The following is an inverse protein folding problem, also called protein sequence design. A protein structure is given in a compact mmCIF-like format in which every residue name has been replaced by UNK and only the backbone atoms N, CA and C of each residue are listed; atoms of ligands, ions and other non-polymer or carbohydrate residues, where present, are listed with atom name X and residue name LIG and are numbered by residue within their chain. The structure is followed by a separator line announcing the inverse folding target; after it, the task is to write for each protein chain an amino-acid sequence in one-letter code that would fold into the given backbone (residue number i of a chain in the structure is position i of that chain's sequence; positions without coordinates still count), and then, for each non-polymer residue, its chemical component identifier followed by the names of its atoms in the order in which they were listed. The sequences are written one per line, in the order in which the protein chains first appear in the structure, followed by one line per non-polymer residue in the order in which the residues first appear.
data_IF_172742463680
#
_entry.id   IF_172742463680
#
_cell.length_a   1.000
_cell.length_b   1.000
_cell.length_c   1.000
_cell.angle_alpha   90.00
_cell.angle_beta   90.00
_cell.angle_gamma   90.00
#
_symmetry.space_group_name_H-M   'P 1'
#
loop_
_entity.id
_entity.type
_entity.pdbx_description
1 polymer ?
#
# COMPACT_ATOMS: atom_id res chain seq x y z
N UNK A 1 -5.34 -5.35 41.09
CA UNK A 1 -3.96 -5.59 40.94
C UNK A 1 -4.34 -4.29 39.93
N UNK A 2 -3.51 -3.17 40.44
CA UNK A 2 -3.51 -2.25 39.17
C UNK A 2 -2.21 -2.13 38.26
N UNK A 3 -2.89 -2.52 37.04
CA UNK A 3 -1.93 -2.62 35.83
C UNK A 3 -1.77 -0.57 36.21
N UNK A 4 -0.66 -0.28 36.77
CA UNK A 4 -0.21 0.35 36.20
C UNK A 4 0.95 0.63 34.70
N UNK A 5 -0.16 1.85 34.24
CA UNK A 5 0.27 1.62 32.38
C UNK A 5 1.69 2.23 32.52
N UNK A 6 2.53 1.05 32.38
CA UNK A 6 4.26 1.95 31.89
C UNK A 6 4.19 2.67 31.07
N UNK A 7 5.15 4.05 32.21
CA UNK A 7 5.42 5.16 31.46
C UNK A 7 6.81 5.34 30.42
N UNK A 8 7.39 3.97 31.04
CA UNK A 8 8.63 3.62 30.16
C UNK A 8 8.36 3.44 28.47
N UNK A 9 9.33 3.86 27.58
CA UNK A 9 9.23 3.85 26.22
C UNK A 9 10.42 2.86 25.84
N UNK A 10 10.14 1.75 25.42
CA UNK A 10 10.60 0.52 24.75
C UNK A 10 10.87 1.33 23.73
N UNK A 11 10.48 1.61 22.75
CA UNK A 11 10.73 2.16 21.73
C UNK A 11 9.64 3.62 20.94
N UNK A 12 11.08 4.85 20.24
CA UNK A 12 10.92 6.05 20.38
C UNK A 12 10.80 5.84 18.53
N UNK A 13 9.47 5.99 17.67
CA UNK A 13 9.91 6.19 16.23
C UNK A 13 9.02 7.36 15.77
N UNK A 14 9.19 8.20 17.11
CA UNK A 14 8.83 9.78 16.72
C UNK A 14 9.17 10.47 15.19
N UNK A 15 8.42 10.92 14.64
CA UNK A 15 7.19 11.91 14.81
C UNK A 15 6.19 10.74 15.11
N UNK A 16 6.07 9.51 14.37
CA UNK A 16 4.55 8.97 14.33
C UNK A 16 4.37 8.18 15.27
N UNK A 17 4.67 7.66 15.84
CA UNK A 17 4.69 6.89 17.35
C UNK A 17 5.64 6.28 18.60
N UNK A 18 4.89 5.95 19.55
CA UNK A 18 5.64 5.45 20.18
C UNK A 18 5.59 3.90 20.77
N UNK A 19 6.21 2.81 21.07
CA UNK A 19 6.06 1.53 22.10
C UNK A 19 6.65 1.84 23.17
N UNK A 20 5.57 1.50 24.05
CA UNK A 20 6.13 1.85 25.81
C UNK A 20 6.34 0.07 26.08
N UNK A 21 7.04 -0.24 27.40
CA UNK A 21 7.55 -1.65 27.53
C UNK A 21 5.82 -2.43 27.82
N UNK A 22 5.02 -1.82 28.65
CA UNK A 22 3.37 -2.88 28.32
C UNK A 22 2.97 -3.73 27.35
N UNK A 23 3.55 -2.73 26.10
CA UNK A 23 3.17 -3.11 24.59
C UNK A 23 1.65 -2.30 24.05
N UNK A 24 2.09 -0.89 24.88
CA UNK A 24 0.72 -0.08 24.63
C UNK A 24 1.54 1.12 23.30
N UNK A 25 0.48 1.00 22.37
CA UNK A 25 0.98 2.26 21.29
C UNK A 25 0.69 3.23 21.75
N UNK A 26 1.64 4.53 21.81
CA UNK A 26 0.91 5.96 21.65
C UNK A 26 0.94 7.16 19.74
N UNK A 27 0.06 6.72 19.44
CA UNK A 27 0.27 7.06 18.00
C UNK A 27 0.38 8.40 18.42
N UNK A 28 1.14 9.57 17.23
CA UNK A 28 1.54 10.62 17.18
C UNK A 28 1.08 11.20 15.88
N UNK A 29 1.25 10.72 14.63
CA UNK A 29 0.44 10.84 13.32
C UNK A 29 -0.63 10.15 13.11
N UNK A 30 -1.20 10.03 11.71
CA UNK A 30 -2.56 9.56 11.65
C UNK A 30 -3.77 9.49 12.40
N UNK A 31 -3.86 10.56 13.77
CA UNK A 31 -5.09 11.08 14.05
C UNK A 31 -6.03 11.79 13.44
N UNK A 32 -5.54 12.25 12.57
CA UNK A 32 -6.67 13.17 11.92
C UNK A 32 -7.47 12.44 10.64
N UNK A 33 -9.04 12.66 10.72
CA UNK A 33 -8.84 12.22 9.56
C UNK A 33 -10.16 13.15 8.82
N UNK A 34 -10.47 13.20 7.74
CA UNK A 34 -11.08 13.79 6.49
C UNK A 34 -12.25 13.18 6.47
N UNK A 35 -13.53 13.70 6.57
CA UNK A 35 -14.94 13.54 5.71
C UNK A 35 -14.60 12.60 4.17
N UNK A 36 -15.25 12.37 3.38
CA UNK A 36 -15.28 11.99 2.13
C UNK A 36 -15.57 13.70 1.33
N UNK A 37 -15.65 13.91 0.33
CA UNK A 37 -15.60 15.12 -0.22
C UNK A 37 -15.97 14.94 -2.02
N UNK A 38 -16.29 16.31 -2.61
CA UNK A 38 -16.09 16.63 -3.96
C UNK A 38 -15.35 17.55 -3.45
N UNK A 39 -13.72 16.92 -3.84
CA UNK A 39 -12.71 18.15 -4.24
C UNK A 39 -12.63 19.24 -5.63
N UNK A 40 -12.34 20.49 -5.11
CA UNK A 40 -12.72 21.53 -5.31
C UNK A 40 -11.67 22.03 -6.44
N UNK A 41 -10.49 20.86 -6.24
CA UNK A 41 -9.37 21.46 -7.09
C UNK A 41 -9.28 20.09 -8.45
N UNK A 42 -9.35 18.97 -7.94
CA UNK A 42 -9.58 18.01 -8.77
C UNK A 42 -10.66 17.71 -9.45
N UNK A 43 -11.93 18.35 -8.70
CA UNK A 43 -13.21 17.76 -9.21
C UNK A 43 -13.61 16.06 -8.87
N UNK A 44 -12.65 15.53 -8.41
CA UNK A 44 -12.92 13.63 -7.91
C UNK A 44 -13.53 14.11 -6.61
N UNK A 45 -14.78 12.61 -6.91
CA UNK A 45 -15.44 12.98 -6.02
C UNK A 45 -15.68 11.57 -4.97
N UNK A 46 -15.33 11.44 -3.64
CA UNK A 46 -15.05 10.47 -2.77
C UNK A 46 -16.21 10.22 -1.92
N UNK A 47 -16.50 8.50 -1.41
CA UNK A 47 -17.60 8.42 -0.71
C UNK A 47 -16.84 6.81 0.35
N UNK A 48 -17.06 6.99 1.69
CA UNK A 48 -17.21 6.03 2.11
C UNK A 48 -18.01 4.69 2.45
N UNK A 49 -17.19 3.73 2.49
CA UNK A 49 -17.94 2.00 2.22
C UNK A 49 -17.27 0.98 3.23
N UNK A 50 -18.44 0.74 3.99
CA UNK A 50 -18.22 -0.50 4.31
C UNK A 50 -18.15 -2.10 4.14
N UNK A 51 -16.97 -2.95 4.18
CA UNK A 51 -17.07 -3.78 3.39
C UNK A 51 -17.29 -5.11 4.27
N UNK A 52 -16.79 -5.02 5.41
CA UNK A 52 -16.99 -6.06 6.27
C UNK A 52 -17.85 -5.24 8.11
N UNK A 53 -19.00 -5.35 8.24
CA UNK A 53 -19.42 -4.58 9.46
C UNK A 53 -19.14 -5.57 10.63
N UNK A 54 -18.62 -6.58 10.45
CA UNK A 54 -18.56 -7.97 11.66
C UNK A 54 -17.07 -7.26 12.44
N UNK A 55 -16.26 -7.05 11.31
CA UNK A 55 -14.53 -6.62 11.20
C UNK A 55 -14.50 -5.22 10.96
N UNK A 56 -15.38 -4.68 11.14
CA UNK A 56 -15.00 -3.01 10.65
C UNK A 56 -14.36 -2.62 9.25
N UNK A 57 -13.72 -3.42 8.73
CA UNK A 57 -13.40 -3.37 7.23
C UNK A 57 -13.95 -2.49 6.24
N UNK A 58 -13.22 -1.21 6.22
CA UNK A 58 -13.81 -0.44 4.98
C UNK A 58 -13.16 -0.09 3.92
N UNK A 59 -13.56 0.84 3.09
CA UNK A 59 -12.79 1.57 2.26
C UNK A 59 -13.08 3.00 1.64
N UNK A 60 -12.48 3.81 1.44
CA UNK A 60 -12.79 5.50 1.05
C UNK A 60 -13.09 5.03 -0.94
N UNK A 61 -13.82 5.17 -1.64
CA UNK A 61 -13.85 5.29 -2.98
C UNK A 61 -14.10 6.73 -3.67
N UNK A 62 -13.07 6.39 -4.57
CA UNK A 62 -13.03 7.74 -5.68
C UNK A 62 -13.24 7.34 -7.35
N UNK A 63 -13.78 8.38 -7.55
CA UNK A 63 -14.32 8.54 -8.64
C UNK A 63 -13.89 10.26 -9.56
N UNK A 64 -13.14 9.88 -10.94
CA UNK A 64 -13.30 11.50 -11.69
C UNK A 64 -14.20 11.88 -11.88
N UNK A 65 -13.70 13.56 -11.99
CA UNK A 65 -14.93 14.49 -12.89
C UNK A 65 -15.49 13.35 -14.26
N UNK A 66 -14.90 12.60 -15.12
CA UNK A 66 -15.07 12.43 -16.40
C UNK A 66 -15.65 11.30 -16.12
N UNK A 67 -16.25 10.59 -15.13
CA UNK A 67 -17.31 9.42 -14.84
C UNK A 67 -18.93 10.08 -14.97
N UNK A 68 -18.91 11.66 -14.82
CA UNK A 68 -20.30 11.99 -15.04
C UNK A 68 -20.23 12.69 -16.39
N UNK A 69 -19.46 12.60 -17.04
CA UNK A 69 -19.63 12.89 -18.84
C UNK A 69 -19.69 11.59 -19.39
N UNK A 70 -19.03 10.47 -19.21
CA UNK A 70 -18.83 9.19 -20.06
C UNK A 70 -19.52 8.19 -19.25
N UNK A 71 -19.67 7.17 -20.34
CA UNK A 71 -20.33 5.42 -20.04
C UNK A 71 -19.30 4.68 -19.93
N UNK A 72 -18.04 5.02 -20.52
CA UNK A 72 -16.94 4.01 -20.81
C UNK A 72 -16.57 3.98 -18.94
N UNK A 73 -16.33 2.45 -19.17
CA UNK A 73 -15.88 1.79 -17.44
C UNK A 73 -13.63 2.45 -17.61
N UNK A 74 -13.64 2.63 -16.26
CA UNK A 74 -11.93 3.21 -16.11
C UNK A 74 -11.48 2.61 -15.31
N UNK A 75 -10.03 2.09 -15.67
CA UNK A 75 -9.28 1.34 -14.32
C UNK A 75 -9.73 1.14 -13.32
N UNK A 76 -9.56 0.26 -12.16
CA UNK A 76 -9.35 0.30 -10.86
C UNK A 76 -7.89 0.13 -10.19
N UNK A 77 -7.71 1.27 -9.48
CA UNK A 77 -6.94 1.11 -8.78
C UNK A 77 -7.53 1.07 -7.27
N UNK A 78 -6.99 -0.49 -6.74
CA UNK A 78 -7.16 -0.85 -5.17
C UNK A 78 -5.57 -0.21 -4.41
N UNK A 79 -5.97 0.90 -3.50
CA UNK A 79 -4.71 1.19 -3.12
C UNK A 79 -4.57 1.08 -1.33
N UNK A 80 -3.68 0.54 -0.87
CA UNK A 80 -3.10 0.36 0.60
C UNK A 80 -2.66 1.25 1.46
N UNK A 81 -2.92 1.70 2.12
CA UNK A 81 -2.03 3.24 2.60
C UNK A 81 -0.93 2.77 3.62
N UNK A 82 0.34 3.50 3.56
CA UNK A 82 1.82 2.93 4.45
C UNK A 82 1.19 3.29 6.18
N UNK A 83 2.23 3.37 6.90
CA UNK A 83 2.45 4.03 8.28
C UNK A 83 2.67 2.66 9.28
N UNK A 84 3.66 1.85 8.77
CA UNK A 84 4.51 1.07 9.39
C UNK A 84 3.43 -0.54 9.51
N UNK A 85 2.57 -0.58 9.37
CA UNK A 85 1.34 -1.25 10.03
C UNK A 85 0.19 -1.08 11.23
N UNK A 86 0.84 0.16 11.38
CA UNK A 86 0.92 1.00 13.30
C UNK A 86 -0.32 2.24 13.09
N UNK A 87 0.01 3.42 11.66
CA UNK A 87 -0.47 4.47 12.10
C UNK A 87 -1.10 4.63 10.35
N UNK A 88 -1.59 6.17 10.75
CA UNK A 88 -2.16 6.32 9.47
C UNK A 88 -3.60 5.40 9.09
N UNK A 89 -4.32 6.22 7.92
CA UNK A 89 -5.68 5.71 7.84
C UNK A 89 -6.27 5.89 6.50
N UNK A 90 -6.54 5.21 5.46
CA UNK A 90 -7.41 5.43 4.30
C UNK A 90 -8.19 6.78 4.24
N UNK A 91 -8.49 7.60 5.38
CA UNK A 91 -9.37 8.35 5.69
C UNK A 91 -8.53 9.82 5.88
N UNK A 92 -6.88 9.49 6.25
CA UNK A 92 -6.15 10.71 6.74
C UNK A 92 -6.11 12.02 5.38
N UNK A 93 -5.92 13.04 5.77
CA UNK A 93 -5.52 14.22 4.80
C UNK A 93 -4.31 13.86 3.81
N UNK A 94 -3.66 12.80 4.28
CA UNK A 94 -2.12 12.67 3.58
C UNK A 94 -2.42 11.68 2.49
N UNK A 95 -2.88 10.66 2.27
CA UNK A 95 -3.87 9.95 1.36
C UNK A 95 -4.64 10.03 0.73
N UNK A 96 -5.73 11.14 1.41
CA UNK A 96 -7.03 11.50 0.57
C UNK A 96 -6.51 12.80 -0.51
N UNK A 97 -5.31 13.17 -0.22
CA UNK A 97 -4.89 14.62 -1.23
C UNK A 97 -4.73 13.49 -2.19
N UNK A 98 -3.40 12.74 -1.86
CA UNK A 98 -2.78 12.08 -2.79
C UNK A 98 -3.93 11.64 -4.13
N UNK A 99 -4.51 10.33 -3.17
CA UNK A 99 -5.68 10.05 -4.26
C UNK A 99 -6.96 10.94 -5.27
N UNK A 100 -6.78 12.04 -4.53
CA UNK A 100 -7.25 13.01 -5.40
C UNK A 100 -6.74 13.26 -6.48
N UNK A 101 -5.58 13.96 -5.88
CA UNK A 101 -4.84 13.82 -7.15
C UNK A 101 -4.59 12.99 -8.39
N UNK A 102 -3.79 11.75 -8.07
CA UNK A 102 -3.86 10.70 -8.62
C UNK A 102 -4.99 10.26 -9.50
N UNK A 103 -6.45 10.21 -9.11
CA UNK A 103 -7.14 9.44 -9.77
C UNK A 103 -7.40 10.60 -10.88
N UNK A 104 -8.04 11.96 -10.79
CA UNK A 104 -7.58 13.15 -11.84
C UNK A 104 -7.10 12.60 -13.09
N UNK A 105 -5.73 12.90 -12.40
CA UNK A 105 -4.51 12.40 -13.69
C UNK A 105 -4.29 11.25 -13.96
N UNK A 106 -4.82 10.46 -13.06
CA UNK A 106 -4.77 8.94 -13.89
C UNK A 106 -6.20 8.40 -14.66
N UNK A 107 -6.95 9.16 -14.46
CA UNK A 107 -8.40 9.23 -15.00
C UNK A 107 -9.18 7.73 -14.57
N UNK A 108 -8.81 7.40 -13.56
CA UNK A 108 -9.85 5.79 -13.00
C UNK A 108 -10.40 5.92 -11.74
N UNK A 109 -10.93 4.90 -11.33
CA UNK A 109 -11.69 4.46 -10.35
C UNK A 109 -10.70 4.43 -9.03
N UNK A 110 -10.56 4.67 -7.78
CA UNK A 110 -10.05 4.01 -6.97
C UNK A 110 -10.45 3.65 -5.54
N UNK A 111 -10.35 2.76 -4.57
CA UNK A 111 -10.64 2.08 -3.84
C UNK A 111 -9.46 1.89 -2.82
N UNK A 112 -9.54 2.86 -1.57
CA UNK A 112 -8.16 2.65 -0.46
C UNK A 112 -9.03 2.11 0.86
N UNK A 113 -8.10 1.22 0.56
CA UNK A 113 -8.36 0.23 2.11
C UNK A 113 -8.26 0.26 3.14
N UNK A 114 -9.17 0.70 3.97
CA UNK A 114 -8.71 1.02 5.54
C UNK A 114 -8.78 -0.40 6.21
N UNK A 115 -7.41 -1.00 6.53
CA UNK A 115 -7.13 -2.42 6.95
C UNK A 115 -6.96 -2.12 8.48
N UNK A 116 -7.12 -3.31 9.51
CA UNK A 116 -7.07 -2.89 10.34
C UNK A 116 -5.70 -3.31 11.21
N UNK A 117 -5.15 -2.57 12.06
CA UNK A 117 -3.31 -2.30 12.38
C UNK A 117 -2.95 -2.61 14.07
N UNK A 118 -1.60 -3.20 13.72
CA UNK A 118 -1.10 -3.41 14.79
C UNK A 118 -1.00 -2.39 15.85
N UNK A 119 -0.98 -2.12 17.07
CA UNK A 119 -0.58 -3.75 17.51
C UNK A 119 -2.52 -4.30 18.30
N UNK A 120 -2.86 -4.01 17.88
CA UNK A 120 -4.51 -4.10 18.19
C UNK A 120 -5.06 -5.33 17.30
N UNK A 121 -4.34 -5.70 15.83
CA UNK A 121 -4.45 -6.47 14.91
C UNK A 121 -3.14 -6.61 14.20
N UNK A 122 -2.36 -7.87 15.08
CA UNK A 122 -1.43 -7.75 14.20
C UNK A 122 -1.25 -8.58 13.07
N UNK A 123 -0.05 -8.62 12.27
CA UNK A 123 -0.04 -9.10 10.83
C UNK A 123 -0.15 -10.96 11.19
N UNK A 124 -0.88 -11.71 10.60
CA UNK A 124 -1.09 -11.44 9.30
C UNK A 124 -2.68 -10.84 8.94
N UNK A 125 -3.21 -10.00 9.85
CA UNK A 125 -5.09 -9.79 9.92
C UNK A 125 -5.17 -8.66 8.96
N UNK A 126 -4.04 -7.34 8.68
CA UNK A 126 -4.04 -6.24 7.64
C UNK A 126 -4.00 -7.29 6.27
N UNK A 127 -3.29 -8.38 5.49
CA UNK A 127 -3.21 -9.00 4.52
C UNK A 127 -4.88 -9.68 4.58
N UNK A 128 -5.71 -9.93 5.46
CA UNK A 128 -6.42 -11.17 5.47
C UNK A 128 -7.89 -9.80 5.25
N UNK A 129 -7.65 -8.58 5.82
CA UNK A 129 -8.63 -7.62 5.49
C UNK A 129 -8.60 -6.85 4.00
N UNK A 130 -7.16 -6.64 3.78
CA UNK A 130 -7.07 -6.41 2.45
C UNK A 130 -7.48 -7.49 1.65
N UNK A 131 -7.05 -8.65 1.31
CA UNK A 131 -7.77 -9.54 0.81
C UNK A 131 -9.58 -10.13 0.76
N UNK A 132 -9.93 -9.38 2.06
CA UNK A 132 -11.43 -9.33 1.70
C UNK A 132 -12.10 -8.02 1.19
N UNK A 133 -11.50 -6.91 0.89
CA UNK A 133 -11.70 -5.97 0.02
C UNK A 133 -11.27 -6.75 -1.11
N UNK A 134 -10.26 -7.05 -1.75
CA UNK A 134 -10.29 -7.41 -3.09
C UNK A 134 -11.30 -8.85 -3.25
N UNK A 135 -11.82 -9.36 -2.56
CA UNK A 135 -12.94 -10.02 -2.71
C UNK A 135 -14.38 -9.02 -2.54
N UNK A 136 -14.60 -8.55 -1.60
CA UNK A 136 -15.72 -7.28 -2.36
C UNK A 136 -15.48 -6.62 -3.22
N UNK A 137 -14.75 -6.08 -3.84
CA UNK A 137 -14.34 -5.68 -5.26
C UNK A 137 -14.52 -6.81 -6.44
N UNK A 138 -13.83 -7.60 -6.07
CA UNK A 138 -14.47 -8.73 -7.24
C UNK A 138 -16.18 -9.08 -7.03
N UNK A 139 -16.55 -8.77 -6.12
CA UNK A 139 -18.02 -9.28 -6.19
C UNK A 139 -18.73 -8.18 -7.10
N UNK A 140 -18.34 -7.41 -8.01
CA UNK A 140 -19.05 -6.21 -8.83
C UNK A 140 -19.05 -6.60 -9.90
N UNK A 141 -18.15 -7.89 -10.45
CA UNK A 141 -18.35 -8.77 -11.56
C UNK A 141 -19.89 -8.82 -12.10
N UNK A 142 -20.13 -8.55 -13.20
CA UNK A 142 -21.06 -9.19 -14.47
C UNK A 142 -22.00 -7.84 -13.89
N UNK A 143 -21.61 -6.28 -12.95
CA UNK A 143 -22.79 -5.51 -12.73
C UNK A 143 -23.75 -5.95 -11.66
N UNK A 144 -22.90 -6.49 -10.52
CA UNK A 144 -23.61 -7.30 -9.23
C UNK A 144 -23.22 -6.57 -8.28
N UNK A 145 -22.90 -7.12 -7.06
CA UNK A 145 -22.53 -6.48 -5.94
C UNK A 145 -22.69 -4.99 -5.16
N UNK A 146 -22.22 -4.78 -4.16
CA UNK A 146 -23.62 -3.67 -3.58
C UNK A 146 -22.93 -2.23 -4.05
N UNK A 147 -22.09 -1.66 -4.36
CA UNK A 147 -21.61 -0.42 -4.78
C UNK A 147 -21.94 -0.08 -6.13
N UNK A 148 -22.91 1.05 -6.62
CA UNK A 148 -23.33 1.17 -7.81
C UNK A 148 -22.34 2.38 -8.58
N UNK A 149 -21.15 2.62 -7.46
CA UNK A 149 -19.27 3.59 -8.50
C UNK A 149 -18.97 2.31 -8.85
N UNK A 150 -18.58 1.25 -8.31
CA UNK A 150 -17.86 0.03 -8.70
C UNK A 150 -18.96 -0.57 -10.02
N UNK A 151 -19.95 -0.73 -10.11
CA UNK A 151 -20.86 -1.19 -10.98
C UNK A 151 -20.70 -0.97 -12.20
N UNK A 152 -21.02 0.41 -12.13
CA UNK A 152 -21.43 1.73 -13.35
C UNK A 152 -19.61 2.15 -14.10
N UNK A 153 -18.73 2.18 -13.57
CA UNK A 153 -17.39 2.94 -13.32
C UNK A 153 -16.23 2.36 -13.47
N UNK A 154 -16.37 1.06 -12.84
CA UNK A 154 -15.14 0.39 -12.43
C UNK A 154 -14.85 -0.57 -14.06
N UNK A 155 -13.49 -0.90 -14.09
CA UNK A 155 -13.21 -1.84 -15.56
C UNK A 155 -12.55 -2.73 -14.34
N UNK A 156 -13.25 -3.72 -14.08
CA UNK A 156 -12.18 -5.09 -13.29
C UNK A 156 -11.76 -6.14 -14.14
N UNK A 157 -11.89 -5.83 -15.32
CA UNK A 157 -10.42 -6.38 -16.40
C UNK A 157 -9.31 -5.68 -16.81
N UNK A 158 -9.28 -4.56 -15.61
CA UNK A 158 -8.27 -3.65 -15.73
C UNK A 158 -7.74 -3.02 -14.48
N UNK A 159 -7.49 -3.97 -13.75
CA UNK A 159 -7.00 -3.72 -12.17
C UNK A 159 -5.27 -3.16 -12.23
N UNK A 160 -5.32 -2.43 -10.84
CA UNK A 160 -3.88 -2.50 -10.35
C UNK A 160 -3.79 -1.77 -9.19
N UNK A 161 -2.71 -3.03 -8.47
CA UNK A 161 -2.86 -2.34 -7.04
C UNK A 161 -1.65 -1.15 -6.83
N UNK A 162 -1.61 -0.91 -5.76
CA UNK A 162 -0.41 -0.28 -4.89
C UNK A 162 -0.62 0.38 -3.87
N UNK A 163 0.40 0.66 -3.40
CA UNK A 163 0.50 1.09 -2.04
C UNK A 163 1.98 1.75 -1.59
N UNK A 164 2.03 2.52 -0.76
CA UNK A 164 3.56 3.15 -0.35
C UNK A 164 3.96 2.46 0.73
N UNK A 165 5.23 2.07 1.37
CA UNK A 165 5.60 1.96 2.76
C UNK A 165 5.45 0.64 2.62
N UNK A 166 4.71 0.02 3.77
CA UNK A 166 3.66 -1.17 4.59
C UNK A 166 2.54 -1.16 3.36
N UNK A 167 1.91 -0.64 3.21
CA UNK A 167 1.10 -0.75 1.97
C UNK A 167 1.37 -1.07 0.38
N UNK A 168 3.08 -0.59 0.05
CA UNK A 168 3.45 -1.46 -1.17
C UNK A 168 3.71 -3.12 -0.65
N UNK A 169 4.32 -3.11 0.58
CA UNK A 169 4.44 -4.60 1.25
C UNK A 169 2.94 -5.40 0.71
N UNK A 170 1.67 -5.01 1.66
CA UNK A 170 0.55 -5.41 1.64
C UNK A 170 0.20 -5.84 -0.32
N UNK A 171 0.24 -4.67 -1.20
CA UNK A 171 -0.01 -4.44 -2.43
C UNK A 171 0.90 -5.74 -3.02
N UNK A 172 2.07 -6.33 -2.60
CA UNK A 172 2.87 -7.13 -2.81
C UNK A 172 2.46 -8.25 -3.00
N UNK A 173 2.18 -8.67 -1.55
CA UNK A 173 1.60 -9.98 -1.21
C UNK A 173 -0.28 -10.08 -1.32
N UNK A 174 -0.80 -9.01 -1.62
CA UNK A 174 -2.23 -9.13 -2.37
C UNK A 174 -1.66 -9.93 -3.59
N UNK A 175 -0.64 -9.18 -4.21
CA UNK A 175 -0.37 -9.75 -6.16
C UNK A 175 -0.17 -11.36 -6.35
N UNK A 176 0.96 -11.47 -4.76
CA UNK A 176 0.78 -13.02 -4.70
C UNK A 176 -0.13 -13.83 -4.37
N UNK A 177 -1.27 -13.68 -3.88
CA UNK A 177 -1.62 -14.09 -3.59
C UNK A 177 -3.26 -14.14 -4.80
N UNK A 178 -3.43 -13.10 -5.21
CA UNK A 178 -3.46 -13.71 -6.66
C UNK A 178 -3.09 -14.21 -7.69
N UNK A 179 -1.84 -14.51 -7.41
CA UNK A 179 -1.26 -15.39 -8.30
C UNK A 179 -1.53 -16.88 -8.02
N UNK A 180 -1.24 -17.24 -6.77
CA UNK A 180 -1.84 -18.53 -6.36
C UNK A 180 -3.49 -18.52 -6.05
N UNK A 181 -4.25 -18.20 -6.01
CA UNK A 181 -5.66 -18.57 -5.26
C UNK A 181 -6.60 -17.99 -6.31
N UNK A 182 -6.21 -17.24 -7.36
CA UNK A 182 -7.11 -16.67 -8.26
C UNK A 182 -7.85 -15.93 -7.74
N UNK A 183 -8.41 -14.93 -8.36
CA UNK A 183 -9.59 -13.30 -8.07
C UNK A 183 -10.30 -13.75 -8.97
N UNK A 184 -11.70 -14.91 -9.09
CA UNK A 184 -12.33 -14.62 -9.89
C UNK A 184 -13.24 -13.09 -10.49
N UNK A 185 -13.26 -12.87 -11.84
CA UNK A 185 -14.05 -11.60 -12.14
C UNK A 185 -12.94 -10.38 -12.24
N UNK A 186 -11.82 -10.57 -11.70
CA UNK A 186 -10.78 -10.03 -11.65
C UNK A 186 -9.25 -9.96 -12.46
N UNK A 187 -9.01 -8.80 -13.37
CA UNK A 187 -7.66 -9.43 -14.14
C UNK A 187 -6.59 -8.15 -13.74
N UNK A 188 -5.87 -8.38 -12.91
CA UNK A 188 -4.59 -7.65 -11.95
C UNK A 188 -3.40 -7.70 -13.32
N UNK A 189 -3.52 -6.20 -13.55
CA UNK A 189 -2.73 -6.18 -14.87
C UNK A 189 -1.59 -5.15 -14.06
N UNK A 190 -1.35 -4.92 -13.29
CA UNK A 190 -0.32 -4.39 -12.28
C UNK A 190 -0.01 -3.68 -11.11
N UNK A 191 1.13 -3.79 -10.35
CA UNK A 191 1.39 -3.93 -8.86
C UNK A 191 2.53 -2.24 -9.25
N UNK A 192 1.82 -1.22 -8.65
CA UNK A 192 3.33 -0.22 -8.04
C UNK A 192 3.74 -0.31 -6.53
N UNK A 193 4.27 -0.53 -6.53
CA UNK A 193 5.21 -0.30 -5.13
C UNK A 193 6.01 1.01 -4.94
N UNK A 194 5.33 1.47 -4.08
CA UNK A 194 5.91 2.95 -3.67
C UNK A 194 6.78 2.94 -2.35
N UNK A 195 8.06 3.21 -2.46
CA UNK A 195 9.18 2.62 -1.30
C UNK A 195 8.77 1.10 -0.38
N UNK A 196 8.17 -0.12 -0.75
CA UNK A 196 8.02 -0.85 -0.36
C UNK A 196 9.14 -1.43 0.99
N UNK A 197 8.47 -1.32 2.18
CA UNK A 197 9.06 -1.97 3.51
C UNK A 197 9.35 -3.35 3.16
N UNK A 198 10.01 -3.65 2.69
CA UNK A 198 10.88 -4.96 2.49
C UNK A 198 11.99 -5.00 3.47
N UNK A 199 12.80 -6.08 4.33
CA UNK A 199 13.69 -5.94 5.37
C UNK A 199 14.46 -7.12 5.04
N UNK A 200 15.16 -7.71 5.61
CA UNK A 200 16.23 -8.70 5.73
C UNK A 200 16.97 -8.65 6.83
N UNK A 201 17.53 -10.07 7.65
CA UNK A 201 18.75 -10.27 8.54
C UNK A 201 19.75 -9.32 8.17
N UNK A 202 20.66 -9.96 7.12
CA UNK A 202 21.45 -9.86 6.54
C UNK A 202 21.06 -8.25 5.55
N UNK A 203 22.68 -6.96 5.65
CA UNK A 203 22.29 -5.99 5.26
C UNK A 203 22.97 -5.95 3.68
N UNK A 204 22.19 -5.53 2.61
CA UNK A 204 22.32 -5.33 1.37
C UNK A 204 22.76 -4.52 1.05
N UNK A 205 23.60 -4.37 -0.61
CA UNK A 205 23.79 -3.11 -0.76
C UNK A 205 24.74 -1.90 0.06
N UNK A 206 23.92 -0.88 -0.15
CA UNK A 206 24.57 0.88 0.48
C UNK A 206 23.93 0.55 2.25
N UNK A 207 22.56 -0.50 2.41
CA UNK A 207 22.72 -0.55 3.63
C UNK A 207 23.42 -0.18 5.42
N UNK A 208 22.40 0.75 5.70
CA UNK A 208 23.58 1.00 7.22
C UNK A 208 23.37 -0.68 7.49
N UNK A 209 24.67 -0.71 8.88
CA UNK A 209 24.83 -1.78 9.18
C UNK A 209 25.52 -1.16 10.47
N UNK A 210 24.53 -0.41 11.10
CA UNK A 210 24.71 0.35 12.26
C UNK A 210 23.70 -0.19 13.07
N UNK A 211 23.98 -1.53 14.17
CA UNK A 211 23.29 -2.89 14.79
C UNK A 211 21.96 -1.52 15.65
N UNK A 212 22.15 -0.49 16.15
CA UNK A 212 21.20 -0.11 16.57
C UNK A 212 20.13 0.65 16.00
N UNK A 213 20.53 1.05 14.68
CA UNK A 213 19.48 1.34 13.67
C UNK A 213 18.77 0.43 13.02
N UNK A 214 19.44 -0.29 12.67
CA UNK A 214 18.90 -2.02 12.26
C UNK A 214 17.52 -2.70 12.97
N UNK A 215 18.05 -2.68 14.42
CA UNK A 215 17.72 -2.95 15.09
C UNK A 215 15.88 -2.47 15.62
N UNK A 216 16.15 -1.33 15.28
CA UNK A 216 14.62 -0.26 15.08
C UNK A 216 13.73 -0.90 14.70
N UNK A 217 14.01 -1.61 13.23
CA UNK A 217 13.53 -1.99 11.82
C UNK A 217 12.92 -3.24 12.38
N UNK A 218 13.97 -4.20 12.76
CA UNK A 218 13.85 -5.67 13.20
C UNK A 218 12.39 -5.30 14.50
N UNK A 219 12.78 -4.65 15.58
CA UNK A 219 11.68 -4.18 16.84
C UNK A 219 10.11 -3.84 16.08
N UNK A 220 9.91 -3.08 15.28
CA UNK A 220 8.74 -2.35 14.51
C UNK A 220 8.24 -3.98 14.14
N UNK A 221 8.94 -4.85 13.07
CA UNK A 221 8.42 -5.86 12.74
C UNK A 221 7.70 -6.90 13.80
N UNK A 222 8.83 -7.42 14.36
CA UNK A 222 8.50 -8.04 15.68
C UNK A 222 7.52 -7.37 16.61
N UNK A 223 6.87 -5.96 16.54
CA UNK A 223 6.25 -5.89 17.05
C UNK A 223 4.49 -5.92 16.48
N UNK A 224 4.80 -5.83 14.74
CA UNK A 224 3.81 -5.94 14.04
C UNK A 224 3.29 -6.80 13.55
N UNK A 225 4.28 -7.81 14.07
CA UNK A 225 4.27 -9.58 13.44
C UNK A 225 4.76 -10.51 14.24
N UNK A 226 4.31 -10.58 15.85
CA UNK A 226 4.39 -11.69 16.81
C UNK A 226 4.87 -13.18 16.58
N UNK A 227 4.22 -13.32 15.86
CA UNK A 227 4.08 -14.48 15.27
C UNK A 227 5.07 -15.05 14.42
N UNK A 228 6.03 -13.79 14.14
CA UNK A 228 6.96 -14.18 12.83
C UNK A 228 7.71 -15.01 12.75
N UNK A 229 7.89 -15.66 11.96
CA UNK A 229 9.56 -16.70 11.88
C UNK A 229 10.68 -16.23 11.98
N UNK A 230 10.97 -15.04 11.99
CA UNK A 230 11.95 -13.75 12.26
C UNK A 230 12.13 -12.49 11.49
N UNK A 231 13.55 -12.33 10.98
CA UNK A 231 13.59 -11.27 10.34
C UNK A 231 13.92 -11.32 8.66
N UNK A 232 13.99 -12.95 8.45
CA UNK A 232 13.91 -13.25 7.18
C UNK A 232 12.47 -13.89 6.98
N UNK A 233 11.69 -13.60 7.62
CA UNK A 233 9.91 -13.95 7.45
C UNK A 233 9.89 -13.65 5.73
N UNK A 234 9.34 -14.46 4.98
CA UNK A 234 8.61 -14.21 4.13
C UNK A 234 7.57 -12.74 3.87
N UNK A 235 6.94 -12.53 4.58
CA UNK A 235 6.09 -11.31 4.94
C UNK A 235 6.84 -10.02 4.85
N UNK A 236 8.26 -9.84 5.43
CA UNK A 236 8.80 -8.52 5.23
C UNK A 236 10.30 -9.13 4.28
N UNK A 237 10.94 -10.77 4.00
CA UNK A 237 11.87 -10.81 2.99
C UNK A 237 10.83 -11.35 2.10
N UNK A 238 10.81 -10.55 0.56
CA UNK A 238 10.61 -11.58 -0.57
C UNK A 238 11.84 -12.55 -1.17
N UNK A 239 13.04 -12.63 -0.71
CA UNK A 239 13.94 -13.18 -0.90
C UNK A 239 13.98 -14.27 -0.27
N UNK A 240 13.09 -14.96 0.66
CA UNK A 240 13.10 -15.66 1.11
C UNK A 240 11.90 -16.40 0.85
N UNK A 241 11.03 -15.78 -0.10
CA UNK A 241 9.49 -16.84 -0.86
C UNK A 241 9.71 -17.41 -1.51
N UNK A 242 9.82 -18.61 -1.81
CA UNK A 242 10.02 -19.51 -2.61
C UNK A 242 8.61 -19.64 -3.90
N UNK A 243 7.20 -18.65 -3.55
CA UNK A 243 6.15 -18.35 -4.15
C UNK A 243 6.38 -17.23 -5.11
N UNK A 244 7.66 -16.05 -5.06
CA UNK A 244 8.11 -14.58 -5.64
C UNK A 244 8.08 -15.31 -7.08
N UNK A 245 7.94 -16.03 -7.68
CA UNK A 245 7.46 -15.80 -9.53
C UNK A 245 6.13 -16.16 -9.71
N UNK A 246 5.26 -16.42 -8.63
CA UNK A 246 3.85 -16.45 -8.70
C UNK A 246 3.16 -15.09 -8.64
N UNK A 247 3.70 -14.10 -8.98
CA UNK A 247 2.54 -12.84 -8.93
C UNK A 247 1.67 -12.75 -10.25
N UNK A 248 0.25 -12.56 -9.60
CA UNK A 248 -0.47 -12.58 -10.52
C UNK A 248 -0.71 -11.63 -11.74
N UNK A 249 0.05 -10.34 -11.67
CA UNK A 249 -0.19 -9.30 -13.01
C UNK A 249 1.38 -9.59 -13.85
N UNK A 250 0.86 -9.40 -14.67
CA UNK A 250 2.17 -8.47 -15.86
C UNK A 250 2.97 -7.60 -15.80
N UNK A 251 2.78 -6.75 -14.91
CA UNK A 251 3.44 -5.59 -14.76
C UNK A 251 3.81 -5.08 -13.24
N UNK A 252 5.08 -4.79 -13.08
CA UNK A 252 5.34 -4.40 -11.71
C UNK A 252 6.09 -2.93 -11.92
N UNK A 253 5.86 -1.77 -11.57
CA UNK A 253 6.68 -0.28 -10.60
C UNK A 253 7.03 -0.56 -9.56
N UNK A 254 8.45 -0.44 -9.62
CA UNK A 254 8.97 -0.05 -8.14
C UNK A 254 9.46 1.13 -8.16
N UNK A 255 8.90 2.01 -7.09
CA UNK A 255 9.04 3.59 -6.93
C UNK A 255 10.09 3.76 -5.72
N UNK A 256 10.98 4.16 -6.35
CA UNK A 256 12.34 4.16 -4.94
C UNK A 256 12.89 5.16 -4.94
N UNK A 257 13.21 5.66 -3.51
CA UNK A 257 14.30 6.89 -3.20
C UNK A 257 15.32 7.13 -2.83
N UNK A 258 16.51 7.95 -3.20
CA UNK A 258 17.91 7.53 -2.72
C UNK A 258 18.31 7.89 -1.62
N UNK A 259 17.58 8.67 -0.68
CA UNK A 259 18.10 8.42 0.84
C UNK A 259 17.03 7.67 1.58
N UNK A 260 16.31 6.96 1.02
CA UNK A 260 15.48 5.94 2.19
C UNK A 260 16.42 4.72 2.25
N UNK A 261 16.15 4.30 3.60
CA UNK A 261 16.81 3.24 3.94
C UNK A 261 16.23 2.11 3.72
N UNK A 262 15.08 2.02 2.84
CA UNK A 262 14.31 0.27 2.21
C UNK A 262 15.12 0.70 0.76
N UNK A 263 15.80 1.75 -0.30
CA UNK A 263 16.08 1.83 -1.28
C UNK A 263 16.67 0.35 -2.21
N UNK A 264 17.41 -0.20 -1.03
CA UNK A 264 18.50 -1.20 -1.70
C UNK A 264 17.61 -2.74 -1.45
N UNK A 265 16.43 -2.60 -0.76
CA UNK A 265 15.49 -3.65 -1.03
C UNK A 265 14.63 -3.61 -1.88
N UNK A 266 14.41 -2.63 -2.08
CA UNK A 266 13.73 -2.06 -3.18
C UNK A 266 14.16 -2.27 -5.07
N UNK A 267 15.69 -2.27 -5.11
CA UNK A 267 16.47 -3.02 -5.95
C UNK A 267 16.95 -4.00 -5.92
N UNK A 268 16.82 -4.78 -4.71
CA UNK A 268 17.18 -6.32 -4.20
C UNK A 268 15.84 -6.80 -5.10
N UNK A 269 14.42 -6.21 -4.69
CA UNK A 269 13.29 -7.02 -4.89
C UNK A 269 13.17 -6.74 -6.24
N UNK A 270 13.32 -5.78 -7.27
CA UNK A 270 13.08 -5.72 -8.57
C UNK A 270 14.66 -7.34 -9.42
N UNK A 271 15.72 -7.05 -8.75
CA UNK A 271 16.68 -8.63 -9.04
C UNK A 271 15.62 -9.82 -8.96
N UNK A 272 14.95 -10.27 -7.47
CA UNK A 272 14.54 -10.96 -6.95
C UNK A 272 13.49 -11.63 -8.15
N UNK A 273 12.65 -10.82 -8.56
CA UNK A 273 12.11 -10.47 -9.70
C UNK A 273 12.68 -11.39 -11.10
N UNK A 274 13.54 -10.90 -11.15
CA UNK A 274 14.07 -11.42 -12.41
C UNK A 274 14.49 -12.82 -12.31
N UNK A 275 15.16 -13.08 -11.01
CA UNK A 275 15.23 -14.74 -10.54
C UNK A 275 14.37 -15.63 -10.49
N UNK A 276 13.28 -15.08 -9.88
CA UNK A 276 12.10 -15.85 -9.40
C UNK A 276 11.30 -16.51 -10.35
N UNK A 277 11.34 -16.76 -11.57
CA UNK A 277 10.61 -17.43 -12.76
C UNK A 277 8.93 -16.31 -13.00
N UNK A 278 9.01 -14.84 -12.39
CA UNK A 278 8.24 -14.53 -13.46
C UNK A 278 8.45 -13.50 -14.60
N UNK A 279 7.37 -14.08 -15.22
CA UNK A 279 7.25 -13.56 -16.40
C UNK A 279 6.79 -12.41 -16.89
N UNK A 280 6.33 -11.59 -15.96
CA UNK A 280 6.08 -10.10 -16.34
C UNK A 280 7.23 -8.99 -16.34
N UNK A 281 6.69 -7.76 -16.97
CA UNK A 281 7.70 -6.83 -16.97
C UNK A 281 8.14 -6.09 -15.60
N UNK A 282 9.15 -5.80 -15.30
CA UNK A 282 9.52 -5.28 -13.31
C UNK A 282 10.34 -3.98 -14.07
N UNK A 283 9.79 -2.46 -13.83
CA UNK A 283 10.38 -1.40 -14.16
C UNK A 283 10.22 -1.13 -12.62
N UNK A 284 11.99 0.11 -12.71
CA UNK A 284 12.08 0.54 -11.58
C UNK A 284 12.53 2.25 -11.69
N UNK A 285 11.97 2.97 -10.82
CA UNK A 285 12.29 4.34 -10.92
C UNK A 285 12.78 5.06 -9.43
N UNK A 286 14.01 5.75 -9.34
CA UNK A 286 15.00 5.99 -8.59
C UNK A 286 14.69 7.91 -8.06
N UNK A 287 13.69 8.19 -7.22
CA UNK A 287 14.09 9.64 -6.96
C UNK A 287 15.38 10.03 -6.39
N UNK A 288 16.26 10.85 -7.18
CA UNK A 288 17.19 11.48 -7.02
C UNK A 288 16.89 12.63 -5.27
N UNK A 289 17.96 12.42 -4.29
CA UNK A 289 17.61 13.75 -3.52
C UNK A 289 16.63 13.53 -2.47
N UNK A 290 15.99 12.37 -2.72
CA UNK A 290 14.49 12.15 -1.95
C UNK A 290 14.68 11.24 -0.85
N UNK A 291 13.94 11.30 0.20
CA UNK A 291 13.78 10.40 1.51
C UNK A 291 12.33 9.61 1.12
N UNK A 292 12.17 8.61 1.94
CA UNK A 292 10.94 7.83 2.30
C UNK A 292 9.84 8.76 2.28
N UNK A 293 8.22 7.91 1.75
CA UNK A 293 7.50 8.90 1.54
C UNK A 293 7.35 10.69 1.26
N UNK A 294 8.50 10.68 0.36
CA UNK A 294 8.74 12.33 0.35
C UNK A 294 7.36 12.57 -0.45
N UNK A 295 6.75 11.91 -1.47
CA UNK A 295 6.13 12.69 -2.18
C UNK A 295 4.26 12.86 -1.74
N UNK A 296 4.08 11.98 -0.66
CA UNK A 296 3.19 12.27 0.20
C UNK A 296 3.48 13.52 0.98
N UNK A 297 4.38 13.63 1.81
CA UNK A 297 5.31 15.09 2.30
C UNK A 297 4.91 16.38 1.70
N UNK A 298 5.37 16.55 0.53
CA UNK A 298 5.93 17.29 -0.29
C UNK A 298 5.60 17.09 -1.88
N UNK A 299 3.78 16.66 -2.00
CA UNK A 299 3.06 16.32 -2.88
C UNK A 299 3.31 17.79 -4.61
N UNK A 300 4.41 18.70 -4.19
CA UNK A 300 4.02 19.46 -5.19
C UNK A 300 5.65 20.08 -5.40
N UNK A 301 6.68 19.31 -4.87
CA UNK A 301 8.06 19.07 -5.49
C UNK A 301 8.16 18.34 -7.20
N UNK A 302 9.32 18.99 -7.48
CA UNK A 302 9.59 18.65 -9.32
C UNK A 302 9.39 16.65 -8.97
N UNK A 303 9.92 16.24 -8.10
CA UNK A 303 9.94 14.52 -7.83
C UNK A 303 8.79 13.74 -7.81
N UNK A 304 8.26 14.58 -6.88
CA UNK A 304 6.53 14.30 -6.66
C UNK A 304 5.56 14.12 -7.35
N UNK A 305 5.88 15.22 -8.40
CA UNK A 305 5.39 15.24 -9.80
C UNK A 305 5.75 14.32 -11.02
N UNK A 306 7.11 14.13 -11.07
CA UNK A 306 7.51 13.35 -11.57
C UNK A 306 7.18 11.63 -11.52
N UNK A 307 7.27 11.37 -9.62
CA UNK A 307 6.82 10.34 -9.66
C UNK A 307 5.23 9.99 -10.08
N UNK A 308 4.26 10.83 -9.55
CA UNK A 308 2.90 10.73 -10.16
C UNK A 308 2.65 10.35 -11.15
N UNK A 309 3.54 11.51 -12.01
CA UNK A 309 3.46 11.44 -14.14
C UNK A 309 4.29 10.11 -14.17
N UNK A 310 4.75 9.57 -13.75
CA UNK A 310 5.45 8.13 -14.00
C UNK A 310 4.70 7.00 -13.40
N UNK A 311 3.93 6.92 -12.81
CA UNK A 311 2.96 6.17 -11.95
C UNK A 311 1.33 5.93 -12.92
N UNK A 312 1.27 6.84 -13.14
CA UNK A 312 -0.17 7.71 -14.47
C UNK A 312 0.18 7.01 -15.66
N UNK A 313 1.71 7.16 -16.48
CA UNK A 313 2.31 6.26 -17.43
C UNK A 313 1.95 5.05 -17.61
N UNK A 314 2.15 4.07 -15.89
CA UNK A 314 2.28 2.78 -15.52
C UNK A 314 1.13 2.18 -16.20
N UNK A 315 -0.24 2.85 -15.33
CA UNK A 315 -1.58 2.71 -15.67
C UNK A 315 -2.03 2.76 -16.86
N UNK A 316 -1.87 3.72 -17.58
CA UNK A 316 -1.99 4.04 -18.75
C UNK A 316 -1.87 3.07 -19.82
N UNK A 317 -0.68 2.96 -19.99
CA UNK A 317 -0.12 2.06 -20.61
C UNK A 317 -0.71 0.74 -21.31
N UNK A 318 -1.18 0.66 -22.41
CA UNK A 318 -2.30 -0.27 -23.12
C UNK A 318 -3.33 0.09 -22.79
N UNK A 319 -3.85 0.96 -22.66
CA UNK A 319 -5.37 1.68 -23.25
C UNK A 319 -5.73 2.74 -24.08
N UNK A 320 -5.03 2.38 -25.17
CA UNK A 320 -5.47 3.05 -26.83
C UNK A 320 -5.84 2.28 -27.58
#
# INVERSE_FOLDING_TARGET
MDSSNSTEIAHDYSPFFKIYKDGRIERIAGLEIVPPSLDSKTGVESKDVVISPETGVSARLYIPKTTKETQKKLPLLVYFHGGGFCVETAFSPLFHNYLNSFVAEANVVAVSVEYRRAPEHPIPIAYDDSWAALKWVASHTDGKGPDEWLKKHADLESVFFSGDSSGANIAHHMGLRVGIEGLTGVKLDGIVLVHPFFWGKEPIGGEDTDAEKRGKVDALWRFTCPATSGIDDPYINPGTDSKLGSLGCKRVLICIAEKDMLKDRGWYYSELLGKSGYSGVVEVMEAQGEDHDFHLMNSTCENSVALLKRIVSFVNQGQA
#
